data_IF_677473610734
#
_entry.id   IF_677473610734
#
_cell.length_a   1.000
_cell.length_b   1.000
_cell.length_c   1.000
_cell.angle_alpha   90.00
_cell.angle_beta   90.00
_cell.angle_gamma   90.00
#
_symmetry.space_group_name_H-M   'P 1'
#
loop_
_entity.id
_entity.type
_entity.pdbx_description
1 polymer ?
#
# COMPACT_ATOMS: atom_id res chain seq x y z
N UNK A 1 37.52 -42.86 -11.91
CA UNK A 1 36.85 -42.31 -12.75
C UNK A 1 36.69 -42.37 -13.90
N UNK A 2 35.49 -42.29 -14.58
CA UNK A 2 35.94 -42.56 -16.41
C UNK A 2 35.51 -40.92 -16.73
N UNK A 3 36.04 -40.17 -17.58
CA UNK A 3 35.98 -38.82 -17.62
C UNK A 3 34.49 -38.60 -18.10
N UNK A 4 34.31 -39.76 -18.73
CA UNK A 4 32.52 -39.53 -19.75
C UNK A 4 32.10 -39.38 -18.46
N UNK A 5 31.57 -39.70 -17.30
CA UNK A 5 31.18 -39.46 -16.22
C UNK A 5 31.30 -38.49 -15.49
N UNK A 6 32.34 -37.71 -15.08
CA UNK A 6 32.86 -36.94 -14.89
C UNK A 6 32.05 -35.12 -15.48
N UNK A 7 32.14 -35.38 -17.20
CA UNK A 7 31.01 -34.68 -17.69
C UNK A 7 29.77 -34.75 -17.14
N UNK A 8 29.35 -35.71 -17.16
CA UNK A 8 28.09 -35.78 -17.49
C UNK A 8 27.25 -35.45 -15.74
N UNK A 9 27.77 -35.19 -15.14
CA UNK A 9 28.07 -34.55 -13.86
C UNK A 9 28.00 -33.38 -14.09
N UNK A 10 29.04 -32.67 -14.72
CA UNK A 10 29.07 -31.39 -14.55
C UNK A 10 27.70 -30.67 -15.76
N UNK A 11 27.40 -31.87 -16.84
CA UNK A 11 26.58 -31.47 -17.73
C UNK A 11 24.98 -31.36 -16.51
N UNK A 12 24.69 -31.74 -16.16
CA UNK A 12 23.67 -32.02 -15.28
C UNK A 12 23.61 -30.77 -13.88
N UNK A 13 24.63 -30.72 -13.72
CA UNK A 13 24.56 -29.78 -12.64
C UNK A 13 24.69 -28.48 -13.13
N UNK A 14 24.83 -27.94 -14.26
CA UNK A 14 25.19 -27.12 -15.52
C UNK A 14 23.09 -26.42 -15.81
N UNK A 15 22.82 -28.02 -16.16
CA UNK A 15 20.99 -27.53 -16.06
C UNK A 15 20.37 -27.74 -14.72
N UNK A 16 20.43 -27.71 -13.47
CA UNK A 16 19.98 -27.43 -12.45
C UNK A 16 19.76 -26.19 -12.08
N UNK A 17 20.95 -25.10 -12.88
CA UNK A 17 21.07 -24.11 -12.12
C UNK A 17 20.24 -22.78 -13.11
N UNK A 18 19.32 -23.22 -14.05
CA UNK A 18 18.43 -22.39 -14.77
C UNK A 18 17.25 -21.83 -14.27
N UNK A 19 17.01 -22.28 -13.46
CA UNK A 19 15.72 -22.75 -12.58
C UNK A 19 15.00 -21.33 -11.58
N UNK A 20 15.88 -20.37 -11.78
CA UNK A 20 15.76 -19.41 -11.23
C UNK A 20 15.23 -18.26 -11.84
N UNK A 21 14.87 -17.98 -12.87
CA UNK A 21 15.10 -16.83 -13.54
C UNK A 21 13.38 -16.22 -14.29
N UNK A 22 12.27 -16.83 -13.62
CA UNK A 22 11.06 -16.22 -14.26
C UNK A 22 10.62 -15.87 -12.90
N UNK A 23 10.58 -14.94 -11.82
CA UNK A 23 9.51 -14.51 -11.23
C UNK A 23 9.01 -13.24 -12.31
N UNK A 24 7.77 -13.90 -12.98
CA UNK A 24 6.95 -13.27 -13.24
C UNK A 24 5.78 -11.69 -12.36
N UNK A 25 6.35 -10.87 -13.07
CA UNK A 25 5.90 -9.48 -12.04
C UNK A 25 5.23 -9.62 -10.81
N UNK A 26 5.43 -9.82 -10.06
CA UNK A 26 5.13 -10.10 -8.09
C UNK A 26 4.76 -8.16 -8.32
N UNK A 27 3.06 -8.62 -7.57
CA UNK A 27 2.98 -6.91 -7.33
C UNK A 27 3.21 -6.97 -5.65
N UNK A 28 3.68 -6.12 -5.17
CA UNK A 28 3.94 -5.46 -3.71
C UNK A 28 2.30 -5.77 -3.47
N UNK A 29 2.27 -5.70 -2.02
CA UNK A 29 0.93 -6.56 -0.98
C UNK A 29 0.94 -5.94 0.32
N UNK A 30 -0.36 -5.42 1.04
CA UNK A 30 -0.70 -4.58 1.94
C UNK A 30 -0.82 -6.08 3.44
N UNK A 31 0.64 -5.94 3.94
CA UNK A 31 0.04 -6.72 5.43
C UNK A 31 -0.64 -6.13 6.51
N UNK A 32 -1.74 -6.39 6.38
CA UNK A 32 -2.65 -5.93 8.12
C UNK A 32 -2.06 -5.67 9.29
N UNK A 33 -1.92 -4.84 9.79
CA UNK A 33 -1.30 -5.28 11.72
C UNK A 33 -1.90 -4.17 12.40
N UNK A 34 -2.34 -4.69 13.81
CA UNK A 34 -2.36 -3.68 14.60
C UNK A 34 -1.40 -2.77 14.86
N UNK A 35 -0.41 -3.35 15.31
CA UNK A 35 1.28 -1.95 15.10
C UNK A 35 0.86 -0.98 14.16
N UNK A 36 0.69 -1.46 13.03
CA UNK A 36 0.38 0.52 12.24
C UNK A 36 -0.89 1.03 12.64
N UNK A 37 -1.85 0.53 13.40
CA UNK A 37 -2.99 1.44 13.84
C UNK A 37 -2.01 2.16 15.35
N UNK A 38 -1.60 1.28 15.81
CA UNK A 38 -1.08 2.01 16.84
C UNK A 38 -0.14 3.14 16.71
N UNK A 39 0.88 3.08 15.77
CA UNK A 39 1.76 4.39 15.17
C UNK A 39 0.62 5.52 14.88
N UNK A 40 -0.20 5.19 13.87
CA UNK A 40 -1.20 6.51 13.37
C UNK A 40 -2.10 6.70 14.42
N UNK A 41 -2.76 6.13 15.21
CA UNK A 41 -3.54 6.33 15.91
C UNK A 41 -2.95 7.28 17.35
N UNK A 42 -1.48 7.17 17.81
CA UNK A 42 -1.04 7.92 18.96
C UNK A 42 -0.74 8.80 18.53
N UNK A 43 -1.00 9.22 17.11
CA UNK A 43 -0.33 10.90 16.48
C UNK A 43 1.15 11.31 16.17
N UNK A 44 2.06 10.28 16.70
CA UNK A 44 3.12 10.16 16.27
C UNK A 44 3.96 10.03 14.88
N UNK A 45 4.37 10.91 14.28
CA UNK A 45 4.51 11.27 13.39
C UNK A 45 6.63 10.84 12.96
N UNK A 46 7.23 10.36 12.28
CA UNK A 46 7.98 8.99 12.13
C UNK A 46 8.70 10.26 11.32
N UNK A 47 9.80 10.42 11.72
CA UNK A 47 10.74 11.03 10.70
C UNK A 47 11.22 10.79 9.89
N UNK A 48 11.62 9.31 9.83
CA UNK A 48 11.97 8.53 8.75
C UNK A 48 11.17 8.35 7.59
N UNK A 49 9.78 9.41 7.44
CA UNK A 49 8.74 8.73 6.32
C UNK A 49 8.94 9.96 5.61
N UNK A 50 8.03 10.17 4.32
CA UNK A 50 7.26 10.83 3.89
C UNK A 50 6.20 10.45 4.09
N UNK A 51 5.09 11.43 3.87
CA UNK A 51 3.80 11.49 4.01
C UNK A 51 2.83 12.09 3.04
N UNK A 52 1.95 10.78 2.78
CA UNK A 52 1.00 11.28 1.56
C UNK A 52 -0.46 10.86 2.14
N UNK A 53 -1.58 11.57 1.11
CA UNK A 53 -2.88 11.00 1.49
C UNK A 53 -3.49 11.50 -0.05
N UNK A 54 -4.74 11.05 0.11
CA UNK A 54 -5.52 11.41 -0.52
C UNK A 54 -7.22 11.77 -0.34
N UNK A 55 -7.80 12.72 -0.54
CA UNK A 55 -9.16 12.79 -0.65
C UNK A 55 -9.27 14.32 0.24
N UNK A 56 -10.44 14.75 1.07
CA UNK A 56 -10.48 15.93 1.65
C UNK A 56 -9.60 16.30 2.61
N UNK A 57 -8.73 17.54 2.96
CA UNK A 57 -8.07 17.76 3.24
C UNK A 57 -8.39 17.42 5.23
N UNK A 58 -9.40 17.59 5.77
CA UNK A 58 -10.00 17.93 6.99
C UNK A 58 -10.44 15.93 7.02
N UNK A 59 -10.20 15.49 6.31
CA UNK A 59 -11.07 14.03 6.32
C UNK A 59 -10.23 12.68 5.48
N UNK A 60 -9.05 12.58 5.67
CA UNK A 60 -8.39 11.71 4.24
C UNK A 60 -8.65 10.51 4.44
N UNK A 61 -8.86 9.88 3.25
CA UNK A 61 -9.95 8.42 2.70
C UNK A 61 -8.35 7.69 2.93
N UNK A 62 -7.05 7.85 2.67
CA UNK A 62 -5.88 6.89 3.01
C UNK A 62 -5.07 7.30 3.49
N UNK A 63 -4.31 7.81 3.99
CA UNK A 63 -3.16 8.05 4.45
C UNK A 63 -1.85 6.92 4.25
N UNK A 64 -0.64 7.34 3.73
CA UNK A 64 0.52 6.38 3.70
C UNK A 64 1.69 7.86 4.65
N UNK A 65 2.55 6.31 4.76
CA UNK A 65 3.92 6.69 5.31
C UNK A 65 5.11 5.90 4.28
N UNK A 66 5.64 6.70 3.37
CA UNK A 66 6.89 5.96 2.76
C UNK A 66 8.14 6.35 3.51
N UNK A 67 9.18 5.22 3.62
CA UNK A 67 10.55 5.07 4.23
C UNK A 67 10.98 6.20 3.19
N UNK A 68 11.30 7.27 3.47
CA UNK A 68 12.33 8.40 3.20
C UNK A 68 13.14 7.36 1.91
N UNK A 69 14.05 6.46 1.90
CA UNK A 69 14.95 6.05 0.94
C UNK A 69 14.23 5.70 0.05
N UNK A 70 12.42 5.58 -0.50
CA UNK A 70 11.64 5.56 -1.73
C UNK A 70 11.52 6.73 -2.49
N UNK A 71 11.28 6.61 -3.48
CA UNK A 71 10.96 7.55 -4.07
C UNK A 71 9.65 7.32 -4.24
N UNK A 72 8.13 7.98 -4.38
CA UNK A 72 7.34 7.68 -4.37
C UNK A 72 7.41 8.40 -6.58
N UNK A 73 6.72 7.36 -7.35
CA UNK A 73 6.20 8.43 -8.42
C UNK A 73 5.32 8.97 -8.56
N UNK A 74 5.12 10.05 -9.32
CA UNK A 74 4.01 11.09 -9.24
C UNK A 74 2.87 10.27 -10.05
N UNK A 75 1.89 10.60 -8.95
CA UNK A 75 0.13 10.03 -8.69
C UNK A 75 -0.41 11.41 -8.13
N UNK A 76 -1.67 10.38 -8.04
CA UNK A 76 -2.82 11.36 -7.42
C UNK A 76 -2.92 11.66 -5.97
N UNK A 77 -1.43 11.03 -5.23
CA UNK A 77 -1.33 11.28 -3.74
C UNK A 77 -0.90 12.82 -3.93
N UNK A 78 -1.04 13.32 -2.53
CA UNK A 78 -1.12 14.80 -1.99
C UNK A 78 0.11 14.28 -1.05
N UNK A 79 1.39 14.93 -1.57
CA UNK A 79 2.27 15.01 -0.30
C UNK A 79 1.77 16.05 0.79
N UNK A 80 2.39 15.37 1.93
CA UNK A 80 2.04 16.52 2.94
C UNK A 80 3.62 16.90 3.86
N UNK A 81 4.02 18.09 4.55
CA UNK A 81 4.85 18.06 5.53
C UNK A 81 3.94 17.84 7.03
N UNK A 82 3.54 16.68 7.35
CA UNK A 82 2.66 15.99 8.53
C UNK A 82 3.34 16.76 9.58
N UNK A 83 2.44 17.20 10.16
CA UNK A 83 2.70 17.22 11.84
C UNK A 83 1.95 16.07 13.24
N UNK A 84 2.14 16.54 14.27
CA UNK A 84 1.27 15.58 15.38
C UNK A 84 -0.04 15.93 15.56
N UNK A 85 -0.07 17.37 15.11
CA UNK A 85 -1.10 17.89 15.71
C UNK A 85 -1.79 17.79 14.44
N UNK A 86 -2.07 17.88 12.93
CA UNK A 86 -2.61 17.56 11.84
C UNK A 86 -3.24 15.99 12.10
N UNK A 87 -2.03 15.46 12.32
CA UNK A 87 -2.40 13.64 12.49
C UNK A 87 -3.26 13.16 13.56
N UNK A 88 -3.40 14.11 14.90
CA UNK A 88 -4.40 13.90 15.75
C UNK A 88 -5.87 14.58 15.57
N UNK A 89 -5.74 15.38 14.70
CA UNK A 89 -7.01 15.98 14.22
C UNK A 89 -7.68 15.16 13.21
N UNK A 90 -6.95 14.29 12.37
CA UNK A 90 -7.22 13.30 11.16
C UNK A 90 -8.06 12.07 12.81
N UNK A 91 -7.27 11.65 13.24
CA UNK A 91 -7.61 10.68 13.77
C UNK A 91 -8.79 11.33 14.87
N UNK A 92 -9.50 12.27 15.21
CA UNK A 92 -10.31 12.61 15.45
C UNK A 92 -11.75 12.97 15.06
N UNK A 93 -11.34 13.04 13.50
CA UNK A 93 -12.60 12.74 12.57
C UNK A 93 -12.47 11.42 12.05
N UNK A 94 -11.93 10.69 11.74
CA UNK A 94 -12.20 9.49 10.77
C UNK A 94 -12.31 8.32 11.79
N UNK A 95 -13.10 7.50 10.94
CA UNK A 95 -13.84 6.40 11.87
C UNK A 95 -12.34 5.16 12.84
N UNK A 96 -11.61 5.41 13.38
CA UNK A 96 -10.50 4.72 13.63
C UNK A 96 -11.15 3.84 14.51
N UNK A 97 -10.03 2.72 14.78
CA UNK A 97 -10.49 1.33 15.11
C UNK A 97 -11.97 1.22 16.37
N UNK A 98 -11.99 2.56 17.54
CA UNK A 98 -12.91 2.58 18.31
C UNK A 98 -14.00 3.17 17.55
N UNK A 99 -14.09 3.08 16.41
CA UNK A 99 -15.41 3.30 15.99
C UNK A 99 -15.72 2.64 14.73
N UNK A 100 -17.24 2.27 14.17
CA UNK A 100 -17.44 0.78 13.31
C UNK A 100 -18.35 1.44 12.19
N UNK A 101 -18.03 2.44 11.89
CA UNK A 101 -19.33 2.90 10.88
C UNK A 101 -18.25 2.30 8.90
N UNK A 102 -16.84 3.28 9.07
CA UNK A 102 -15.54 2.68 8.07
C UNK A 102 -14.51 2.65 8.52
N UNK A 103 -14.47 1.62 9.47
CA UNK A 103 -13.23 1.92 10.25
C UNK A 103 -11.91 1.65 9.33
N UNK A 104 -10.55 2.47 9.63
CA UNK A 104 -9.54 2.53 9.21
C UNK A 104 -8.48 1.30 9.77
N UNK A 105 -7.90 0.98 8.98
CA UNK A 105 -6.94 -0.47 8.71
C UNK A 105 -5.54 0.29 9.03
N UNK A 106 -4.68 -0.58 9.68
CA UNK A 106 -3.44 -0.48 9.70
C UNK A 106 -2.65 -1.44 9.14
N UNK A 107 -1.95 -1.16 7.52
CA UNK A 107 -1.06 -2.09 7.17
C UNK A 107 0.33 -1.40 6.94
N UNK A 108 1.15 -3.08 6.81
CA UNK A 108 2.77 -2.55 6.11
C UNK A 108 2.84 -2.54 4.57
N UNK A 109 3.55 -1.82 3.98
CA UNK A 109 3.11 -1.60 2.64
C UNK A 109 4.54 -2.94 2.58
N UNK A 110 4.70 -4.11 1.94
CA UNK A 110 5.77 -4.87 1.08
C UNK A 110 5.75 -4.29 -0.06
N UNK A 111 6.58 -4.51 -0.90
CA UNK A 111 6.94 -4.80 -2.69
C UNK A 111 6.74 -5.86 -2.72
N UNK A 112 7.64 -6.43 -4.12
CA UNK A 112 7.07 -7.83 -4.41
C UNK A 112 8.60 -8.51 -4.06
N UNK A 113 9.41 -7.99 -3.13
CA UNK A 113 10.43 -9.35 -2.69
C UNK A 113 10.11 -9.32 -1.37
N UNK A 114 8.76 -8.70 -0.88
CA UNK A 114 8.52 -9.07 0.86
C UNK A 114 9.06 -7.89 1.68
N UNK A 115 9.96 -6.86 1.00
CA UNK A 115 10.30 -5.84 2.02
C UNK A 115 9.40 -4.86 2.27
N UNK A 116 9.80 -4.04 3.36
CA UNK A 116 8.81 -3.28 4.53
C UNK A 116 9.04 -1.82 3.43
N UNK A 117 8.38 -1.39 2.45
CA UNK A 117 8.70 0.46 2.11
C UNK A 117 8.01 1.24 2.30
N UNK A 118 6.89 0.90 3.66
CA UNK A 118 5.82 2.09 3.67
C UNK A 118 4.78 1.38 5.04
N UNK A 119 3.98 2.33 5.64
CA UNK A 119 2.49 2.29 5.90
C UNK A 119 1.49 2.59 5.44
N UNK A 120 0.47 2.67 5.34
CA UNK A 120 -0.87 2.36 4.72
C UNK A 120 -1.95 2.54 6.19
N UNK A 121 -2.81 3.70 5.98
CA UNK A 121 -4.06 3.84 6.82
C UNK A 121 -4.64 3.77 6.50
N UNK A 122 -6.26 3.40 6.19
CA UNK A 122 -7.78 4.02 5.08
C UNK A 122 -8.69 2.75 5.57
N UNK A 123 -9.65 3.32 5.37
CA UNK A 123 -11.05 2.03 5.38
C UNK A 123 -10.57 1.38 4.05
N UNK A 124 -10.34 1.36 3.07
CA UNK A 124 -9.79 0.99 2.01
C UNK A 124 -8.41 -0.52 1.93
N UNK A 125 -9.07 -1.50 1.31
CA UNK A 125 -7.95 -2.30 1.60
C UNK A 125 -7.22 -2.83 0.82
N UNK A 126 -7.07 -2.29 -0.28
CA UNK A 126 -6.61 -2.47 -1.73
C UNK A 126 -5.65 -1.55 -2.27
N UNK A 127 -4.37 -1.74 -3.03
CA UNK A 127 -4.15 -0.66 -3.72
C UNK A 127 -3.05 -1.73 -5.03
N UNK A 128 -2.20 -0.91 -5.57
CA UNK A 128 -1.54 -1.54 -6.56
C UNK A 128 -0.14 -0.96 -6.31
N UNK A 129 0.93 -2.16 -5.87
CA UNK A 129 1.71 -1.96 -5.07
C UNK A 129 3.01 -2.44 -6.33
N UNK A 130 3.84 -1.42 -7.26
CA UNK A 130 4.69 -1.47 -8.18
C UNK A 130 6.16 -1.15 -7.04
N UNK A 131 7.52 -1.95 -7.10
CA UNK A 131 8.83 -1.62 -7.43
C UNK A 131 9.48 -1.35 -8.60
N UNK A 132 9.83 -0.20 -8.85
CA UNK A 132 10.71 0.09 -10.52
C UNK A 132 11.94 -0.40 -10.04
N UNK A 133 12.97 0.01 -10.58
CA UNK A 133 14.21 0.10 -10.62
C UNK A 133 14.52 0.78 -9.75
N UNK A 134 15.97 0.33 -8.96
CA UNK A 134 16.67 1.06 -7.68
C UNK A 134 15.42 1.16 -6.63
N UNK A 135 14.93 2.71 -6.03
CA UNK A 135 14.06 2.99 -5.12
C UNK A 135 13.31 3.52 -5.61
N UNK A 136 12.67 3.48 -6.76
CA UNK A 136 11.44 4.14 -7.18
C UNK A 136 10.38 2.78 -6.71
N UNK A 137 9.25 3.57 -6.13
CA UNK A 137 8.31 2.96 -5.88
C UNK A 137 6.35 3.83 -6.46
N UNK A 138 5.43 2.84 -7.06
CA UNK A 138 4.76 3.04 -7.71
C UNK A 138 3.59 2.71 -6.50
N UNK A 139 2.93 3.40 -6.27
CA UNK A 139 1.26 2.94 -5.06
C UNK A 139 0.75 3.86 -6.05
N UNK A 140 -0.53 2.68 -6.80
CA UNK A 140 -2.33 3.77 -7.38
C UNK A 140 -3.22 4.05 -6.25
N UNK A 141 -3.34 4.88 -6.43
CA UNK A 141 -4.40 5.53 -5.76
C UNK A 141 -5.82 4.53 -5.86
N UNK A 142 -6.15 4.09 -4.37
CA UNK A 142 -7.21 3.01 -5.13
C UNK A 142 -8.41 3.39 -5.38
N UNK A 143 -9.45 2.75 -6.07
CA UNK A 143 -10.80 3.48 -6.71
C UNK A 143 -11.52 3.67 -5.02
N UNK A 144 -12.11 4.70 -4.91
CA UNK A 144 -12.50 5.14 -3.81
C UNK A 144 -14.14 5.00 -4.09
N UNK A 145 -14.69 4.54 -4.62
CA UNK A 145 -15.79 4.00 -4.92
C UNK A 145 -16.33 3.00 -4.91
N UNK A 146 -15.57 1.80 -4.91
CA UNK A 146 -15.83 0.54 -4.66
C UNK A 146 -16.55 0.14 -3.41
N UNK A 147 -16.40 0.78 -2.29
CA UNK A 147 -16.79 0.37 -1.11
C UNK A 147 -18.32 1.57 -0.78
N UNK A 148 -18.65 2.19 -1.67
CA UNK A 148 -20.15 3.44 -1.76
C UNK A 148 -21.41 2.30 -1.93
N UNK A 149 -21.32 1.11 -2.20
CA UNK A 149 -22.75 0.15 -3.01
C UNK A 149 -23.21 -0.35 -1.51
N UNK A 150 -23.07 -0.02 -0.51
CA UNK A 150 -23.80 -0.85 0.21
C UNK A 150 -24.25 0.08 1.71
N UNK A 151 -24.69 1.12 1.01
CA UNK A 151 -25.44 2.29 1.53
C UNK A 151 -26.64 3.08 1.24
N UNK A 152 -27.54 2.44 0.38
CA UNK A 152 -28.80 3.62 -0.28
C UNK A 152 -29.70 2.14 -1.19
N UNK A 153 -31.09 2.15 -0.59
CA UNK A 153 -31.81 1.71 -1.62
C UNK A 153 -32.90 3.56 -1.93
N UNK A 154 -32.47 3.61 -3.55
CA UNK A 154 -32.62 4.86 -3.62
C UNK A 154 -32.30 4.93 -4.60
N UNK A 155 -32.91 4.22 -6.12
CA UNK A 155 -33.65 4.48 -7.27
C UNK A 155 -34.18 5.66 -7.22
N UNK A 156 -33.37 7.25 -7.42
CA UNK A 156 -34.56 8.34 -8.61
C UNK A 156 -34.07 8.03 -9.70
N UNK A 157 -35.37 7.74 -10.49
CA UNK A 157 -35.84 7.79 -11.72
C UNK A 157 -36.11 9.25 -11.76
N UNK A 158 -34.87 10.07 -12.33
CA UNK A 158 -35.17 11.35 -12.70
C UNK A 158 -36.04 11.20 -14.02
N UNK A 159 -36.71 11.29 -14.28
CA UNK A 159 -37.99 11.56 -14.59
C UNK A 159 -38.34 13.08 -15.17
N UNK A 160 -38.26 13.69 -16.02
CA UNK A 160 -39.14 15.11 -16.81
C UNK A 160 -38.06 16.31 -17.34
N UNK A 161 -37.63 16.88 -18.64
CA UNK A 161 -39.00 17.44 -18.96
C UNK A 161 -39.46 18.29 -19.22
N UNK A 162 -38.97 19.71 -19.51
CA UNK A 162 -39.23 20.58 -20.19
C UNK A 162 -38.25 21.58 -20.83
#
# INVERSE_FOLDING_TARGET
MKPTTFMLVLLLAAMGAIMTACSTGSYGRLDFKLAVNDIFESGQVLDNYNYYYIGPDAEPVAIMAIDKKYQLTPSLWKEINLTSEQLKAWMSRIDNRYRFNNRYDGAFILDQDGNQVGMWYSHLDWTTIQRGDGNQLTIYTPDTTKNMDHGGSGVILGSGGN
#
